data_IF_176309109369
#
_entry.id   IF_176309109369
#
_cell.length_a   1.000
_cell.length_b   1.000
_cell.length_c   1.000
_cell.angle_alpha   90.00
_cell.angle_beta   90.00
_cell.angle_gamma   90.00
#
_symmetry.space_group_name_H-M   'P 1'
#
loop_
_entity.id
_entity.type
_entity.pdbx_description
1 polymer ?
#
# COMPACT_ATOMS: atom_id res chain seq x y z
N UNK A 1 14.16 -6.88 27.09
CA UNK A 1 12.70 -6.57 26.71
C UNK A 1 13.09 -7.29 25.29
N UNK A 2 12.57 -7.73 24.44
CA UNK A 2 12.35 -7.98 22.88
C UNK A 2 12.28 -7.06 21.97
N UNK A 3 12.72 -6.73 20.96
CA UNK A 3 12.43 -5.90 20.21
C UNK A 3 11.82 -5.85 18.99
N UNK A 4 11.01 -5.04 18.00
CA UNK A 4 10.33 -5.09 16.82
C UNK A 4 11.51 -4.32 16.24
N UNK A 5 11.97 -4.76 14.88
CA UNK A 5 12.93 -3.92 14.16
C UNK A 5 11.83 -3.14 13.05
N UNK A 6 10.81 -3.45 12.39
CA UNK A 6 10.31 -2.87 11.44
C UNK A 6 8.52 -3.50 11.63
N UNK A 7 8.23 -2.44 10.64
CA UNK A 7 6.67 -3.32 10.09
C UNK A 7 7.09 -3.68 8.84
N UNK A 8 7.10 -5.51 8.88
CA UNK A 8 7.63 -6.05 7.60
C UNK A 8 6.55 -5.53 6.53
N UNK A 9 5.50 -5.80 6.72
CA UNK A 9 4.30 -5.88 5.65
C UNK A 9 2.93 -5.51 6.19
N UNK A 10 1.89 -4.88 5.32
CA UNK A 10 0.78 -4.36 5.03
C UNK A 10 0.06 -4.62 4.62
N UNK A 11 -1.46 -4.81 4.73
CA UNK A 11 -2.26 -5.80 3.92
C UNK A 11 -3.74 -4.54 3.50
N UNK A 12 -3.72 -4.82 2.49
CA UNK A 12 -5.20 -4.05 2.07
C UNK A 12 -5.62 -5.67 1.63
N UNK A 13 -7.17 -5.04 1.76
CA UNK A 13 -8.87 -6.19 0.90
C UNK A 13 -9.06 -5.71 0.48
N UNK A 14 -9.15 -6.09 -1.16
CA UNK A 14 -9.38 -5.75 -2.15
C UNK A 14 -11.17 -7.10 -2.95
N UNK A 15 -11.53 -6.72 -3.69
CA UNK A 15 -12.58 -6.90 -4.44
C UNK A 15 -11.72 -8.22 -5.65
N UNK A 16 -11.14 -7.58 -6.72
CA UNK A 16 -10.55 -8.05 -7.39
C UNK A 16 -9.67 -7.76 -7.72
N UNK A 17 -8.34 -8.71 -7.23
CA UNK A 17 -6.79 -9.15 -7.28
C UNK A 17 -6.27 -8.42 -8.38
N UNK A 18 -6.68 -8.73 -10.07
CA UNK A 18 -6.45 -8.62 -11.16
C UNK A 18 -6.57 -6.93 -11.22
N UNK A 19 -7.32 -6.21 -10.87
CA UNK A 19 -7.82 -4.90 -10.54
C UNK A 19 -7.04 -4.00 -10.07
N UNK A 20 -6.54 -4.47 -8.47
CA UNK A 20 -5.97 -3.95 -7.68
C UNK A 20 -4.14 -4.39 -7.51
N UNK A 21 -4.63 -5.29 -8.76
CA UNK A 21 -2.61 -5.47 -9.07
C UNK A 21 -2.26 -4.53 -9.84
N UNK A 22 -2.94 -4.16 -11.29
CA UNK A 22 -2.80 -3.52 -11.94
C UNK A 22 -2.49 -1.48 -11.47
N UNK A 23 -3.02 -1.59 -10.43
CA UNK A 23 -3.24 0.14 -10.04
C UNK A 23 -1.77 0.03 -9.32
N UNK A 24 -1.24 -1.23 -8.85
CA UNK A 24 -0.05 -0.85 -7.19
C UNK A 24 0.95 -1.49 -8.46
N UNK A 25 0.90 -1.95 -9.65
CA UNK A 25 2.20 -2.62 -10.40
C UNK A 25 2.44 -1.06 -11.85
N UNK A 26 1.01 -0.71 -12.14
CA UNK A 26 1.40 0.47 -13.35
C UNK A 26 1.35 1.66 -12.98
N UNK A 27 0.66 1.88 -11.89
CA UNK A 27 0.60 3.51 -11.29
C UNK A 27 1.61 3.52 -10.28
N UNK A 28 1.71 2.69 -9.16
CA UNK A 28 3.00 2.92 -8.31
C UNK A 28 4.31 2.64 -8.54
N UNK A 29 4.40 1.49 -9.45
CA UNK A 29 5.44 0.87 -9.47
C UNK A 29 6.07 -0.21 -8.82
N UNK A 30 5.04 -0.40 -8.35
CA UNK A 30 5.97 -1.45 -7.49
C UNK A 30 5.77 -3.14 -8.14
N UNK A 31 7.33 -3.46 -7.59
CA UNK A 31 7.77 -4.86 -8.09
C UNK A 31 6.73 -6.05 -7.55
N UNK A 32 5.95 -6.65 -8.35
CA UNK A 32 5.79 -7.81 -7.77
C UNK A 32 6.51 -9.13 -7.51
N UNK A 33 6.41 -9.87 -6.26
CA UNK A 33 6.97 -10.75 -5.99
C UNK A 33 6.04 -12.00 -5.78
N UNK A 34 4.87 -12.26 -5.15
CA UNK A 34 3.87 -13.18 -5.32
C UNK A 34 2.84 -13.18 -6.08
N UNK A 35 2.13 -14.25 -6.30
CA UNK A 35 1.00 -14.26 -6.81
C UNK A 35 0.09 -15.79 -6.80
N UNK A 36 -1.06 -15.58 -6.16
CA UNK A 36 -1.82 -16.81 -5.79
C UNK A 36 -3.34 -16.38 -5.78
N UNK A 37 -4.41 -17.60 -6.30
CA UNK A 37 -5.85 -16.72 -5.92
C UNK A 37 -6.27 -15.89 -5.11
N UNK A 38 -5.30 -16.12 -4.02
CA UNK A 38 -6.12 -15.73 -2.38
C UNK A 38 -5.23 -13.97 -2.24
N UNK A 39 -3.93 -13.97 -3.21
CA UNK A 39 -3.42 -12.91 -2.24
C UNK A 39 -2.47 -12.27 -3.62
N UNK A 40 -2.01 -10.94 -3.56
CA UNK A 40 -1.04 -10.30 -4.31
C UNK A 40 0.10 -9.89 -3.50
N UNK A 41 1.48 -9.95 -3.67
CA UNK A 41 2.28 -9.35 -3.30
C UNK A 41 3.49 -8.37 -3.52
N UNK A 42 3.61 -7.42 -3.62
CA UNK A 42 4.47 -6.44 -3.70
C UNK A 42 6.07 -5.99 -2.89
N UNK A 43 6.97 -5.51 -3.60
CA UNK A 43 8.17 -4.96 -2.83
C UNK A 43 7.68 -3.74 -2.84
N UNK A 44 8.01 -3.29 -1.51
CA UNK A 44 7.92 -1.45 -1.30
C UNK A 44 9.60 -1.04 -0.93
N UNK A 45 9.79 -0.19 -1.44
CA UNK A 45 11.42 -0.12 -1.50
C UNK A 45 12.41 -1.03 -0.62
N UNK A 46 12.14 -2.23 -0.81
CA UNK A 46 13.35 -3.24 -1.19
C UNK A 46 13.52 -3.54 0.43
N UNK A 47 12.60 -3.37 1.32
CA UNK A 47 12.47 -3.63 2.63
C UNK A 47 11.24 -3.68 3.66
N UNK A 48 9.65 -3.49 2.64
CA UNK A 48 8.58 -4.04 3.36
C UNK A 48 7.85 -4.34 1.77
N UNK A 49 6.52 -5.46 2.37
CA UNK A 49 5.79 -6.04 1.52
C UNK A 49 4.20 -5.40 1.43
N UNK A 50 3.81 -5.09 0.17
CA UNK A 50 2.52 -4.54 0.62
C UNK A 50 1.65 -6.05 0.14
N UNK A 51 0.87 -6.11 1.28
CA UNK A 51 0.19 -7.37 0.58
C UNK A 51 -1.65 -6.80 0.57
N UNK A 52 -1.79 -7.33 -0.92
CA UNK A 52 -3.29 -7.66 -1.15
C UNK A 52 -4.06 -8.37 -1.30
N UNK A 53 -4.88 -8.90 -0.61
CA UNK A 53 -5.61 -9.87 -0.29
C UNK A 53 -7.19 -9.91 -0.73
N UNK A 54 -8.02 -11.18 -1.66
CA UNK A 54 -9.19 -10.89 -1.46
C UNK A 54 -9.90 -11.06 -0.58
N UNK A 55 -11.31 -10.30 -0.52
CA UNK A 55 -11.95 -9.91 0.50
C UNK A 55 -12.64 -11.13 0.48
N UNK A 56 -12.73 -11.87 2.12
CA UNK A 56 -13.29 -13.19 1.93
C UNK A 56 -12.67 -14.42 1.81
N UNK A 57 -11.10 -14.45 1.29
CA UNK A 57 -10.34 -15.58 0.99
C UNK A 57 -9.41 -15.72 1.71
N UNK A 58 -9.51 -15.10 3.50
CA UNK A 58 -8.81 -15.56 4.15
C UNK A 58 -9.26 -15.99 5.38
N UNK A 59 -10.84 -15.97 5.34
CA UNK A 59 -12.15 -16.20 6.66
C UNK A 59 -11.67 -17.85 7.63
N UNK A 60 -10.91 -18.31 6.83
CA UNK A 60 -10.38 -20.17 7.73
C UNK A 60 -9.10 -19.85 8.00
N UNK A 61 -8.75 -20.89 8.64
CA UNK A 61 -7.09 -21.53 8.81
C UNK A 61 -6.48 -21.78 7.14
N UNK A 62 -5.16 -20.90 7.23
CA UNK A 62 -4.52 -21.39 5.91
C UNK A 62 -3.45 -22.18 6.26
N UNK A 63 -3.71 -23.48 5.95
CA UNK A 63 -2.68 -24.52 5.88
C UNK A 63 -1.22 -24.46 4.80
N UNK A 64 -0.08 -24.55 5.65
CA UNK A 64 0.77 -24.52 4.49
C UNK A 64 2.22 -25.30 5.35
N UNK A 65 2.88 -26.46 4.40
CA UNK A 65 3.95 -26.85 4.82
C UNK A 65 4.77 -26.83 6.00
N UNK A 66 4.75 -25.63 6.43
CA UNK A 66 5.58 -25.37 7.93
C UNK A 66 4.59 -25.17 9.12
N UNK A 67 3.31 -25.01 8.84
CA UNK A 67 2.37 -24.53 9.51
C UNK A 67 1.25 -24.49 9.52
N UNK A 68 0.37 -23.41 10.30
CA UNK A 68 -0.85 -22.99 9.99
C UNK A 68 -0.83 -21.01 10.16
N UNK A 69 -1.93 -20.53 9.56
CA UNK A 69 -2.01 -19.15 9.38
C UNK A 69 -3.07 -18.84 9.62
N UNK A 70 -3.33 -18.31 10.97
CA UNK A 70 -4.85 -18.30 11.61
C UNK A 70 -5.60 -16.91 10.72
N UNK A 71 -7.27 -16.95 10.77
CA UNK A 71 -8.11 -16.57 9.57
C UNK A 71 -7.83 -14.68 9.76
N UNK A 72 -7.87 -14.02 8.70
CA UNK A 72 -8.02 -12.51 8.83
C UNK A 72 -8.74 -12.17 7.69
N UNK A 73 -9.54 -11.04 7.88
CA UNK A 73 -10.18 -10.30 6.86
C UNK A 73 -10.03 -8.87 7.02
N UNK A 74 -10.48 -8.25 6.02
CA UNK A 74 -10.97 -6.58 6.29
C UNK A 74 -11.79 -5.75 5.33
N UNK A 75 -13.02 -4.94 5.38
CA UNK A 75 -13.87 -4.39 4.63
C UNK A 75 -13.36 -2.98 5.22
N UNK A 76 -14.48 -2.15 4.00
CA UNK A 76 -14.49 -0.53 4.06
C UNK A 76 -13.05 -0.29 3.53
N UNK A 77 -13.23 0.92 3.59
CA UNK A 77 -12.13 2.17 2.28
C UNK A 77 -10.69 2.00 3.54
N UNK A 78 -9.53 1.41 3.51
CA UNK A 78 -8.35 1.41 4.36
C UNK A 78 -7.43 2.41 4.02
N UNK A 79 -6.48 2.55 4.82
CA UNK A 79 -5.71 3.19 4.36
C UNK A 79 -4.05 2.76 4.26
N UNK A 80 -3.20 3.40 3.48
CA UNK A 80 -1.57 3.19 3.19
C UNK A 80 -0.96 4.49 2.70
N UNK A 81 0.19 4.93 3.96
CA UNK A 81 0.70 5.89 3.27
C UNK A 81 2.39 4.74 3.12
N UNK A 82 3.15 5.99 1.51
CA UNK A 82 4.53 5.42 1.06
C UNK A 82 5.00 6.65 1.40
N UNK A 83 6.46 6.89 1.87
CA UNK A 83 7.45 7.41 1.98
C UNK A 83 7.89 7.62 0.51
N UNK A 84 8.15 8.93 -0.05
CA UNK A 84 8.79 9.54 -1.36
C UNK A 84 9.77 10.53 -0.66
N UNK A 85 10.60 11.05 -1.71
CA UNK A 85 11.71 11.79 -2.11
C UNK A 85 10.81 13.40 -2.33
N UNK A 86 10.93 14.17 -1.70
CA UNK A 86 10.47 15.59 -1.39
C UNK A 86 11.18 15.93 -3.12
N UNK A 87 11.91 15.87 -3.73
CA UNK A 87 12.23 16.17 -4.77
C UNK A 87 11.49 15.21 -6.34
N UNK A 88 10.94 13.86 -5.50
CA UNK A 88 9.95 13.16 -6.54
C UNK A 88 8.50 13.63 -6.54
N UNK A 89 8.42 14.62 -5.90
CA UNK A 89 6.48 15.36 -5.76
C UNK A 89 5.96 15.87 -6.76
N UNK A 90 7.10 16.51 -7.41
CA UNK A 90 6.01 16.84 -8.72
C UNK A 90 5.86 15.81 -10.21
N UNK A 91 6.95 14.97 -9.87
CA UNK A 91 7.07 13.82 -10.75
C UNK A 91 5.73 12.53 -10.46
N UNK A 92 6.12 12.72 -8.98
CA UNK A 92 4.46 11.88 -8.91
C UNK A 92 3.22 12.55 -9.19
N UNK A 93 2.88 13.79 -9.08
CA UNK A 93 1.88 14.46 -9.50
C UNK A 93 1.65 14.10 -11.14
N UNK A 94 2.78 14.08 -11.67
CA UNK A 94 2.73 14.10 -13.14
C UNK A 94 2.42 12.61 -13.82
N UNK A 95 2.64 12.24 -13.04
CA UNK A 95 2.38 10.51 -13.27
C UNK A 95 0.91 10.10 -12.73
N UNK A 96 0.61 10.42 -11.81
CA UNK A 96 -0.87 10.43 -11.22
C UNK A 96 -1.95 10.99 -12.41
N UNK A 97 -1.68 12.12 -12.86
CA UNK A 97 -2.32 12.53 -13.84
C UNK A 97 -2.60 11.92 -14.88
N UNK A 98 -1.24 11.36 -15.52
CA UNK A 98 -0.90 10.58 -16.92
C UNK A 98 -1.45 9.44 -16.59
N UNK A 99 -1.76 8.94 -15.53
CA UNK A 99 -2.49 7.26 -15.15
C UNK A 99 -4.33 7.95 -14.93
N UNK A 100 -4.57 9.20 -15.21
CA UNK A 100 -5.66 9.56 -14.71
C UNK A 100 -6.16 9.41 -13.43
N UNK A 101 -5.35 9.21 -12.31
CA UNK A 101 -5.55 8.80 -11.18
C UNK A 101 -5.95 10.48 -10.22
N UNK A 102 -6.95 11.01 -9.87
CA UNK A 102 -7.54 12.41 -9.18
C UNK A 102 -6.52 12.44 -8.04
N UNK A 103 -5.86 13.30 -7.60
CA UNK A 103 -5.64 13.70 -6.43
C UNK A 103 -6.46 14.05 -5.83
N UNK A 104 -7.15 13.68 -4.63
CA UNK A 104 -8.11 13.82 -4.08
C UNK A 104 -7.85 15.16 -2.76
N UNK A 105 -6.60 15.44 -2.26
CA UNK A 105 -6.27 15.81 -0.92
C UNK A 105 -4.84 16.47 -1.16
N UNK A 106 -4.56 17.47 -0.54
CA UNK A 106 -3.12 18.02 -0.22
C UNK A 106 -2.76 18.70 1.13
N UNK A 107 -1.88 17.92 1.68
CA UNK A 107 -2.09 18.36 3.47
C UNK A 107 -0.33 19.30 3.50
N UNK A 108 0.35 20.37 3.82
CA UNK A 108 1.04 20.71 4.03
C UNK A 108 1.35 20.70 5.24
N UNK A 109 2.66 20.11 6.10
CA UNK A 109 2.66 19.62 7.68
C UNK A 109 3.68 20.33 8.41
N UNK A 110 3.42 21.12 9.60
CA UNK A 110 4.11 21.90 9.91
C UNK A 110 5.63 21.38 10.67
N UNK A 111 6.29 20.06 10.62
CA UNK A 111 7.19 19.43 10.08
C UNK A 111 8.50 19.92 8.58
N UNK A 112 7.46 20.42 7.75
CA UNK A 112 8.11 20.84 6.60
C UNK A 112 7.67 19.89 5.54
N UNK A 113 7.04 18.69 5.76
CA UNK A 113 6.72 17.62 4.84
C UNK A 113 5.27 17.61 4.03
N UNK A 114 5.18 17.09 3.09
CA UNK A 114 4.06 17.24 1.94
C UNK A 114 3.55 16.09 1.62
N UNK A 115 2.12 15.93 1.74
CA UNK A 115 1.12 14.60 1.71
C UNK A 115 0.41 14.94 -0.20
N UNK A 116 0.39 13.83 -0.80
CA UNK A 116 -0.93 13.92 -1.79
C UNK A 116 -1.74 12.66 -1.55
N UNK A 117 -2.99 13.18 -1.26
CA UNK A 117 -3.58 11.75 -1.04
C UNK A 117 -4.64 11.08 -2.62
N UNK A 118 -5.04 10.10 -2.42
CA UNK A 118 -5.53 9.53 -4.03
C UNK A 118 -6.07 8.34 -3.63
N UNK A 119 -7.18 7.36 -4.64
CA UNK A 119 -8.07 6.62 -4.28
C UNK A 119 -7.17 5.47 -5.00
N UNK A 120 -7.44 4.13 -4.37
CA UNK A 120 -7.02 2.86 -5.78
C UNK A 120 -8.60 2.46 -5.92
N UNK A 121 -8.50 1.61 -6.77
CA UNK A 121 -9.38 0.68 -7.19
C UNK A 121 -10.85 0.44 -6.16
N UNK A 122 -10.67 0.10 -5.21
CA UNK A 122 -11.35 -0.64 -3.93
C UNK A 122 -11.41 1.07 -3.15
N UNK A 123 -11.31 1.97 -3.49
CA UNK A 123 -11.39 2.86 -2.57
C UNK A 123 -10.84 3.33 -1.21
N UNK A 124 -9.54 2.60 -1.32
CA UNK A 124 -8.81 2.66 -0.35
C UNK A 124 -8.02 4.07 -0.93
N UNK A 125 -7.55 4.68 0.84
CA UNK A 125 -7.33 6.39 0.94
C UNK A 125 -5.21 5.51 0.47
N UNK A 126 -4.32 6.28 -0.83
CA UNK A 126 -3.54 5.85 -0.69
C UNK A 126 -2.87 7.12 -0.47
N UNK A 127 -1.84 7.64 0.78
CA UNK A 127 -0.62 8.46 0.53
C UNK A 127 0.05 8.46 0.24
N UNK A 128 1.17 9.24 -0.70
CA UNK A 128 2.26 9.90 -1.01
C UNK A 128 2.70 10.88 -0.11
N UNK A 129 3.60 10.48 1.06
CA UNK A 129 4.18 12.06 1.98
C UNK A 129 5.77 11.91 1.73
N UNK A 130 6.11 13.06 2.01
CA UNK A 130 7.88 13.33 2.05
C UNK A 130 8.01 13.42 3.39
N UNK A 131 9.60 13.73 3.93
CA UNK A 131 10.06 13.96 5.23
C UNK A 131 9.58 14.91 5.72
N UNK A 132 9.22 14.92 7.06
CA UNK A 132 8.51 16.08 7.67
C UNK A 132 6.82 15.61 8.15
N UNK A 133 7.02 14.45 8.27
CA UNK A 133 5.07 14.56 8.86
C UNK A 133 5.38 13.84 10.00
N UNK A 134 6.54 13.10 10.94
CA UNK A 134 6.43 11.96 12.05
C UNK A 134 7.99 12.91 12.67
N UNK A 135 8.27 12.50 14.06
CA UNK A 135 9.22 12.82 14.22
C UNK A 135 10.38 12.20 14.03
N UNK A 136 10.07 11.17 13.62
CA UNK A 136 10.98 10.02 13.10
C UNK A 136 11.17 9.96 11.66
N UNK A 137 10.36 10.36 10.72
CA UNK A 137 10.31 11.04 9.17
C UNK A 137 9.73 11.93 8.62
#
# INVERSE_FOLDING_TARGET
>A
MPRLDRVLETALYVDDLERASRFYADVLGLRPLFADPRLRAFAVGGQNVLLLFRRGASLEVTRMPGGTIPPHDGSGPLHVAFGIERDELTAWEARLSAQKVAIEGRTDWPRGGHSIYFRDPDGHLVELATRGLWEIY
#
